data_IF_496717581146
#
_entry.id   IF_496717581146
#
_cell.length_a   1.000
_cell.length_b   1.000
_cell.length_c   1.000
_cell.angle_alpha   90.00
_cell.angle_beta   90.00
_cell.angle_gamma   90.00
#
_symmetry.space_group_name_H-M   'P 1'
#
loop_
_entity.id
_entity.type
_entity.pdbx_description
1 polymer ?
#
# COMPACT_ATOMS: atom_id res chain seq x y z
N UNK A 1 -5.71 12.02 2.06
CA UNK A 1 -4.88 10.96 3.05
C UNK A 1 -4.63 9.33 1.67
N UNK A 2 -3.56 8.97 1.76
CA UNK A 2 -2.83 7.79 1.31
C UNK A 2 -3.64 6.23 1.92
N UNK A 3 -3.88 6.41 3.21
CA UNK A 3 -4.27 5.35 3.86
C UNK A 3 -6.08 5.14 3.20
N UNK A 4 -6.55 5.87 3.00
CA UNK A 4 -7.67 5.82 2.56
C UNK A 4 -7.83 5.70 0.89
N UNK A 5 -7.10 6.23 0.52
CA UNK A 5 -6.69 6.02 -1.17
C UNK A 5 -6.58 3.93 -1.69
N UNK A 6 -5.40 3.72 -0.84
CA UNK A 6 -5.05 2.92 -1.04
C UNK A 6 -5.92 2.06 -0.17
N UNK A 7 -7.07 1.99 0.48
CA UNK A 7 -7.97 0.96 1.28
C UNK A 7 -9.88 1.05 -0.04
N UNK A 8 -9.06 2.38 -0.83
CA UNK A 8 -10.54 2.87 -1.74
C UNK A 8 -10.39 1.99 -3.34
N UNK A 9 -8.72 2.11 -3.62
CA UNK A 9 -8.96 0.84 -4.77
C UNK A 9 -8.33 -0.66 -4.20
N UNK A 10 -8.49 -1.13 -2.79
CA UNK A 10 -8.75 -2.42 -2.53
C UNK A 10 -10.21 -2.66 -2.83
N UNK A 11 -11.18 -1.92 -2.33
CA UNK A 11 -12.85 -1.57 -2.53
C UNK A 11 -12.96 -1.64 -4.25
N UNK A 12 -12.74 -0.78 -5.15
CA UNK A 12 -13.20 -1.10 -6.69
C UNK A 12 -11.49 -0.58 -7.38
N UNK A 13 -11.29 -1.84 -7.54
CA UNK A 13 -9.81 -1.97 -7.74
C UNK A 13 -9.85 -1.52 -9.66
N UNK A 14 -10.78 -1.49 -10.50
CA UNK A 14 -11.29 -1.24 -11.32
C UNK A 14 -11.09 0.62 -11.86
N UNK A 15 -11.34 0.93 -10.58
CA UNK A 15 -10.89 2.71 -10.04
C UNK A 15 -10.33 3.43 -9.64
N UNK A 16 -9.57 2.18 -9.42
CA UNK A 16 -7.90 2.74 -8.96
C UNK A 16 -7.51 3.48 -10.01
N UNK A 17 -7.31 5.33 -9.40
CA UNK A 17 -5.74 5.94 -9.94
C UNK A 17 -5.01 5.73 -9.61
N UNK A 18 -3.62 4.77 -9.96
CA UNK A 18 -2.29 4.97 -9.61
C UNK A 18 -1.23 6.51 -9.73
N UNK A 19 -1.95 7.15 -10.14
CA UNK A 19 -1.21 8.31 -10.82
C UNK A 19 -1.33 9.27 -9.38
N UNK A 20 -2.72 9.48 -8.53
CA UNK A 20 -2.99 10.04 -7.77
C UNK A 20 -1.89 10.08 -6.58
N UNK A 21 -1.28 9.06 -5.99
CA UNK A 21 -0.37 9.43 -4.67
C UNK A 21 1.28 8.54 -5.08
N UNK A 22 1.36 8.22 -6.60
CA UNK A 22 2.66 7.86 -6.94
C UNK A 22 3.64 8.43 -7.87
N UNK A 23 4.34 8.15 -8.70
CA UNK A 23 4.86 8.57 -9.41
C UNK A 23 4.90 7.71 -10.91
N UNK A 24 4.03 7.72 -11.92
CA UNK A 24 3.82 6.51 -12.89
C UNK A 24 5.20 5.90 -13.68
N UNK A 25 5.24 5.23 -13.88
CA UNK A 25 6.54 4.39 -14.85
C UNK A 25 7.15 4.17 -13.54
N UNK A 26 7.38 4.35 -12.58
CA UNK A 26 8.04 3.36 -11.47
C UNK A 26 7.81 2.20 -11.29
N UNK A 27 8.95 1.58 -10.87
CA UNK A 27 8.63 0.03 -10.17
C UNK A 27 7.64 -0.49 -9.54
N UNK A 28 7.39 0.26 -8.60
CA UNK A 28 6.13 0.65 -7.64
C UNK A 28 5.11 0.86 -8.47
N UNK A 29 4.75 1.88 -8.79
CA UNK A 29 3.64 2.11 -9.73
C UNK A 29 3.21 1.32 -10.86
N UNK A 30 4.30 0.47 -11.52
CA UNK A 30 3.95 -0.23 -12.67
C UNK A 30 3.37 -1.72 -11.57
N UNK A 31 4.28 -2.20 -10.62
CA UNK A 31 3.87 -3.15 -9.66
C UNK A 31 2.46 -3.21 -9.15
N UNK A 32 1.90 -1.90 -8.41
CA UNK A 32 0.61 -1.67 -7.81
C UNK A 32 -0.26 -1.52 -8.97
N UNK A 33 -0.29 -0.87 -10.37
CA UNK A 33 -0.96 -0.93 -11.26
C UNK A 33 -1.47 -2.44 -11.93
N UNK A 34 -0.56 -3.45 -11.65
CA UNK A 34 -0.64 -4.58 -12.28
C UNK A 34 -1.33 -5.65 -11.29
N UNK A 35 -1.01 -5.13 -10.11
CA UNK A 35 -1.69 -5.90 -9.13
C UNK A 35 -3.01 -5.35 -9.24
N UNK A 36 -3.57 -4.25 -9.38
CA UNK A 36 -4.92 -3.46 -9.49
C UNK A 36 -5.39 -4.08 -10.43
N UNK A 37 -4.70 -4.27 -11.62
CA UNK A 37 -5.26 -4.91 -12.82
C UNK A 37 -6.08 -6.12 -12.42
N UNK A 38 -4.98 -7.04 -12.38
CA UNK A 38 -5.14 -8.58 -11.57
C UNK A 38 -6.53 -8.57 -11.18
N UNK A 39 -6.20 -7.95 -9.90
CA UNK A 39 -7.64 -7.50 -8.95
C UNK A 39 -9.03 -7.46 -9.79
N UNK A 40 -9.04 -6.51 -10.22
CA UNK A 40 -10.45 -5.68 -10.88
C UNK A 40 -10.52 -7.08 -12.48
N UNK A 41 -9.68 -8.20 -12.90
CA UNK A 41 -9.89 -9.07 -13.80
C UNK A 41 -10.50 -10.20 -13.31
N UNK A 42 -9.83 -10.74 -12.24
CA UNK A 42 -10.61 -11.49 -11.44
C UNK A 42 -11.86 -11.13 -10.59
N UNK A 43 -11.94 -10.21 -9.95
CA UNK A 43 -13.18 -9.83 -9.42
C UNK A 43 -13.06 -9.95 -7.94
N UNK A 44 -11.19 -9.88 -7.99
CA UNK A 44 -10.71 -9.65 -6.69
C UNK A 44 -11.19 -8.33 -5.86
N UNK A 45 -11.81 -8.19 -4.20
CA UNK A 45 -12.34 -7.12 -4.04
C UNK A 45 -12.27 -7.08 -2.78
N UNK A 46 -11.70 -6.50 -1.69
CA UNK A 46 -12.00 -5.86 -0.55
C UNK A 46 -13.97 -5.66 -0.11
N UNK A 47 -13.86 -5.38 1.43
CA UNK A 47 -15.05 -5.19 1.82
C UNK A 47 -15.21 -3.70 2.56
N UNK A 48 -15.89 -2.77 2.75
CA UNK A 48 -16.10 -1.98 4.17
C UNK A 48 -16.14 -2.44 5.22
N UNK A 49 -15.08 -2.47 6.01
CA UNK A 49 -15.56 -3.14 7.63
C UNK A 49 -14.66 -4.43 8.01
N UNK A 50 -14.74 -4.89 6.65
CA UNK A 50 -14.04 -6.49 6.73
C UNK A 50 -12.41 -6.40 6.66
N UNK A 51 -12.11 -6.18 8.17
CA UNK A 51 -10.67 -5.79 8.41
C UNK A 51 -10.07 -4.33 8.30
N UNK A 52 -8.84 -3.71 8.47
CA UNK A 52 -8.32 -2.97 8.29
C UNK A 52 -7.08 -3.04 7.88
N UNK A 53 -6.40 -1.91 7.18
CA UNK A 53 -4.85 -1.66 6.99
C UNK A 53 -4.54 -0.31 7.70
N UNK A 54 -3.44 -0.94 8.78
CA UNK A 54 -2.87 0.23 9.66
C UNK A 54 -1.24 0.60 9.09
N UNK A 55 -1.00 1.74 9.35
CA UNK A 55 0.43 2.08 9.25
C UNK A 55 0.70 2.93 9.98
N UNK A 56 2.02 2.45 10.97
CA UNK A 56 2.62 3.26 11.55
C UNK A 56 4.01 3.78 11.59
N UNK A 57 4.53 5.27 11.01
CA UNK A 57 5.51 5.76 10.46
C UNK A 57 6.53 5.97 12.11
N UNK A 58 7.74 5.52 12.04
CA UNK A 58 9.05 5.66 12.98
C UNK A 58 9.64 6.21 12.89
N UNK A 59 10.42 6.61 11.22
CA UNK A 59 10.91 7.97 11.38
C UNK A 59 11.13 8.03 9.85
N UNK A 60 11.35 9.30 9.71
CA UNK A 60 11.41 9.97 8.07
C UNK A 60 12.67 10.63 7.79
N UNK A 61 13.37 9.78 6.80
CA UNK A 61 14.93 10.85 6.68
C UNK A 61 14.24 11.54 5.48
N UNK A 62 14.70 12.71 5.40
CA UNK A 62 14.58 13.57 3.95
C UNK A 62 15.93 14.05 3.03
N UNK A 63 16.34 14.23 2.01
CA UNK A 63 17.19 14.97 1.28
C UNK A 63 16.62 16.02 0.48
N UNK A 64 16.28 17.17 1.11
CA UNK A 64 16.39 18.39 0.21
C UNK A 64 16.82 18.82 -0.39
N UNK A 65 17.93 18.57 -0.94
CA UNK A 65 18.91 18.54 -2.49
C UNK A 65 18.03 18.25 -3.18
N UNK A 66 17.96 16.62 -3.32
CA UNK A 66 17.20 15.56 -3.99
C UNK A 66 15.64 15.52 -4.46
N UNK A 67 14.73 16.77 -2.83
CA UNK A 67 14.05 16.95 -2.96
C UNK A 67 12.87 15.09 -2.81
N UNK A 68 13.67 14.51 -2.57
CA UNK A 68 13.67 12.85 -1.88
C UNK A 68 13.34 12.93 0.05
N UNK A 69 12.38 11.74 0.10
CA UNK A 69 12.27 10.96 1.46
C UNK A 69 12.59 9.72 1.29
N UNK A 70 12.65 9.02 2.69
CA UNK A 70 12.68 7.90 3.10
C UNK A 70 11.61 7.50 4.27
N UNK A 71 10.60 6.96 4.28
CA UNK A 71 9.43 6.90 5.28
C UNK A 71 9.88 5.60 5.92
N UNK A 72 10.31 5.35 7.41
CA UNK A 72 10.38 4.15 7.51
C UNK A 72 8.99 3.77 8.43
N UNK A 73 8.76 2.51 8.57
CA UNK A 73 7.28 2.45 9.70
C UNK A 73 6.90 0.78 9.27
N UNK A 74 5.94 0.72 10.04
CA UNK A 74 5.23 -1.02 10.37
C UNK A 74 3.79 -0.50 9.60
N UNK A 75 3.65 -1.54 9.00
CA UNK A 75 2.47 -2.06 8.13
C UNK A 75 1.52 -3.18 8.53
N UNK A 76 0.02 -3.14 9.54
CA UNK A 76 -0.52 -4.04 9.97
C UNK A 76 -1.59 -4.19 9.14
N UNK A 77 -1.47 -5.76 8.66
CA UNK A 77 -2.60 -5.55 7.77
C UNK A 77 -3.59 -6.65 7.79
N UNK A 78 -4.94 -6.56 8.31
CA UNK A 78 -5.88 -7.67 8.11
C UNK A 78 -6.98 -7.63 7.57
N UNK A 79 -6.64 -6.96 6.28
CA UNK A 79 -8.04 -6.89 4.99
C UNK A 79 -8.48 -8.17 4.62
N UNK A 80 -9.61 -8.80 4.54
CA UNK A 80 -10.11 -9.53 3.42
C UNK A 80 -10.59 -9.46 2.17
N UNK A 81 -9.94 -10.28 1.54
CA UNK A 81 -10.24 -10.28 0.04
C UNK A 81 -11.25 -11.16 -0.37
N UNK A 82 -11.95 -10.51 -1.43
CA UNK A 82 -12.96 -11.79 -1.45
C UNK A 82 -12.93 -11.64 -3.08
N UNK A 83 -13.18 -13.23 -3.26
CA UNK A 83 -13.17 -13.33 -4.94
C UNK A 83 -14.39 -14.17 -5.73
N UNK A 84 -15.53 -13.65 -6.38
CA UNK A 84 -16.95 -14.48 -6.43
C UNK A 84 -17.60 -14.18 -6.00
N UNK A 85 -17.83 -13.30 -4.29
CA UNK A 85 -18.44 -13.68 -3.41
C UNK A 85 -18.00 -14.74 -2.18
N UNK A 86 -16.78 -15.53 -2.55
CA UNK A 86 -16.22 -15.95 -1.70
C UNK A 86 -15.04 -15.62 -0.51
N UNK A 87 -14.62 -15.89 0.30
CA UNK A 87 -13.12 -15.33 0.51
C UNK A 87 -11.70 -16.02 -0.03
N UNK A 88 -11.60 -14.63 -0.53
CA UNK A 88 -9.60 -15.69 -1.46
C UNK A 88 -8.62 -15.03 -0.48
N UNK A 89 -8.63 -14.33 0.74
CA UNK A 89 -7.12 -14.20 1.15
C UNK A 89 -7.80 -13.45 2.80
N UNK A 90 -7.60 -14.25 3.83
CA UNK A 90 -8.02 -13.46 5.20
C UNK A 90 -6.93 -13.28 6.01
N UNK A 91 -5.73 -13.85 5.41
CA UNK A 91 -4.21 -13.85 6.29
C UNK A 91 -3.73 -12.29 6.91
N UNK A 92 -3.99 -12.23 8.10
CA UNK A 92 -3.64 -11.62 8.76
C UNK A 92 -1.69 -11.67 8.60
N UNK A 93 -1.46 -10.05 7.87
CA UNK A 93 -0.05 -9.92 7.97
C UNK A 93 0.53 -8.20 8.59
N UNK A 94 2.09 -8.94 9.36
CA UNK A 94 2.77 -7.53 9.54
C UNK A 94 4.00 -7.11 8.90
N UNK A 95 4.20 -6.24 8.82
CA UNK A 95 5.75 -5.98 8.00
C UNK A 95 6.28 -4.62 8.50
N UNK A 96 7.94 -4.73 8.84
CA UNK A 96 8.03 -3.51 8.71
C UNK A 96 8.52 -2.86 7.78
N UNK A 97 8.84 -1.74 6.61
CA UNK A 97 8.52 -1.63 5.70
C UNK A 97 9.50 0.10 5.71
N UNK A 98 9.86 0.26 3.93
CA UNK A 98 10.11 1.47 3.98
C UNK A 98 9.71 2.36 2.72
N UNK A 99 9.52 3.58 2.67
CA UNK A 99 8.83 3.78 1.02
C UNK A 99 9.70 4.75 0.93
N UNK A 100 10.02 5.05 -0.51
CA UNK A 100 10.76 6.45 -0.92
C UNK A 100 9.49 7.03 -1.88
N UNK A 101 10.12 8.60 -1.00
CA UNK A 101 8.67 9.54 -1.64
C UNK A 101 9.79 10.83 -2.38
N UNK A 102 9.23 11.19 -3.40
CA UNK A 102 10.16 12.24 -4.06
C UNK A 102 8.66 13.52 -4.26
N UNK A 103 9.16 14.62 -4.53
CA UNK A 103 8.49 15.73 -4.38
C UNK A 103 8.43 16.11 -6.11
N UNK A 104 6.68 16.28 -5.97
CA UNK A 104 6.84 15.90 -7.73
C UNK A 104 5.05 17.08 -7.73
N UNK A 105 5.34 17.86 -8.86
CA UNK A 105 3.90 18.61 -8.83
C UNK A 105 3.20 19.14 -7.55
N UNK A 106 4.13 19.65 -7.00
CA UNK A 106 3.87 20.63 -5.69
C UNK A 106 3.27 19.25 -4.87
N UNK A 107 3.82 18.25 -4.68
CA UNK A 107 3.33 16.98 -3.72
C UNK A 107 4.27 16.03 -3.64
N UNK A 108 3.81 15.04 -2.38
CA UNK A 108 4.71 14.11 -2.22
C UNK A 108 4.27 12.76 -2.95
N UNK A 109 4.98 12.06 -3.76
CA UNK A 109 4.68 11.16 -4.25
C UNK A 109 5.56 9.75 -4.25
N UNK A 110 4.89 8.79 -4.23
CA UNK A 110 5.64 7.10 -3.94
C UNK A 110 6.42 6.83 -5.53
N UNK A 111 7.77 6.35 -5.31
CA UNK A 111 8.08 6.17 -6.02
C UNK A 111 9.20 4.56 -6.13
N UNK A 112 9.66 4.17 -4.85
CA UNK A 112 9.37 2.97 -4.60
C UNK A 112 9.20 2.18 -2.94
N UNK A 113 8.98 0.93 -3.22
CA UNK A 113 8.62 0.47 -1.62
C UNK A 113 9.44 -1.16 -1.44
N UNK A 114 9.66 -0.91 -0.34
CA UNK A 114 10.18 -2.42 0.18
C UNK A 114 10.12 -3.19 1.48
N UNK A 115 9.63 -4.08 1.56
CA UNK A 115 9.52 -4.96 2.67
C UNK A 115 10.14 -5.31 3.31
N UNK A 116 10.91 -4.95 4.71
CA UNK A 116 12.25 -5.14 5.15
C UNK A 116 12.24 -6.66 6.04
N UNK A 117 10.92 -6.89 6.35
CA UNK A 117 10.49 -8.16 7.40
C UNK A 117 9.21 -8.35 6.77
N UNK A 118 8.31 -9.21 6.95
CA UNK A 118 7.16 -9.55 6.76
C UNK A 118 7.04 -10.88 7.52
N UNK A 119 5.97 -11.30 8.36
CA UNK A 119 4.92 -12.27 9.21
C UNK A 119 3.65 -12.11 9.11
N UNK A 120 2.97 -13.46 9.28
CA UNK A 120 1.84 -13.96 8.83
C UNK A 120 1.51 -14.16 10.70
N UNK A 121 0.10 -13.83 10.82
CA UNK A 121 -0.46 -13.77 12.39
C UNK A 121 0.16 -13.50 13.38
N UNK A 122 1.24 -12.73 13.60
CA UNK A 122 2.16 -11.97 14.42
C UNK A 122 1.71 -11.02 14.09
N UNK A 123 2.12 -9.36 14.75
CA UNK A 123 2.08 -8.00 15.11
C UNK A 123 3.19 -7.48 15.69
N UNK A 124 3.99 -7.63 14.17
CA UNK A 124 5.26 -6.52 14.58
C UNK A 124 5.40 -5.15 14.53
N UNK A 125 4.20 -4.64 14.88
CA UNK A 125 3.47 -2.94 14.66
C UNK A 125 3.70 -2.57 16.58
N UNK A 126 3.28 -3.99 17.24
CA UNK A 126 2.71 -3.88 18.65
C UNK A 126 4.72 -3.91 19.61
N UNK A 127 5.10 -3.53 19.06
CA UNK A 127 6.44 -3.92 19.75
C UNK A 127 7.12 -2.28 20.11
#
# INVERSE_FOLDING_TARGET
DFVKWRRECSYKPRLCDAGKFTILGTQFSNDFVAMMRDYAKNNIYARPGDGERKIFVETITKDETAMTAIVHGCVYDTVVLYMDGGIYDDKVASSLSSWTMQWQDGSWRWINYQIHKKVYFDNLCDS
#
